data_IF_642757750900
#
_entry.id   IF_642757750900
#
_cell.length_a   1.000
_cell.length_b   1.000
_cell.length_c   1.000
_cell.angle_alpha   90.00
_cell.angle_beta   90.00
_cell.angle_gamma   90.00
#
_symmetry.space_group_name_H-M   'P 1'
#
loop_
_entity.id
_entity.type
_entity.pdbx_description
1 polymer ?
#
# COMPACT_ATOMS: atom_id res chain seq x y z
N UNK A 1 -14.29 10.96 4.49
CA UNK A 1 -13.01 11.24 3.91
C UNK A 1 -13.42 11.49 2.26
N UNK A 2 -12.70 12.27 1.16
CA UNK A 2 -12.65 12.33 -0.49
C UNK A 2 -12.76 11.35 -0.72
N UNK A 3 -13.33 10.84 -2.32
CA UNK A 3 -12.79 9.55 -2.83
C UNK A 3 -12.07 10.04 -4.21
N UNK A 4 -11.26 9.18 -5.22
CA UNK A 4 -10.89 9.19 -6.24
C UNK A 4 -11.03 8.03 -7.12
N UNK A 5 -10.99 8.03 -8.28
CA UNK A 5 -11.02 6.66 -9.14
C UNK A 5 -9.85 5.36 -8.80
N UNK A 6 -9.66 4.51 -9.09
CA UNK A 6 -8.84 3.55 -8.73
C UNK A 6 -8.55 3.28 -10.19
N UNK A 7 -7.37 3.63 -10.85
CA UNK A 7 -7.80 3.75 -12.53
C UNK A 7 -7.94 4.40 -13.39
N UNK A 8 -8.76 3.89 -14.33
CA UNK A 8 -9.64 4.11 -15.56
C UNK A 8 -10.59 3.68 -14.73
N UNK A 9 -11.21 2.93 -13.82
CA UNK A 9 -12.23 2.21 -13.45
C UNK A 9 -13.12 2.76 -12.92
N UNK A 10 -14.58 2.61 -12.60
CA UNK A 10 -15.60 3.07 -11.82
C UNK A 10 -15.52 2.87 -10.29
N UNK A 11 -14.48 2.11 -9.95
CA UNK A 11 -14.10 2.20 -8.51
C UNK A 11 -13.56 3.43 -7.76
N UNK A 12 -14.33 3.57 -7.12
CA UNK A 12 -14.12 4.90 -6.06
C UNK A 12 -13.17 4.12 -4.70
N UNK A 13 -12.00 4.89 -4.70
CA UNK A 13 -11.34 4.59 -3.58
C UNK A 13 -11.55 5.69 -2.80
N UNK A 14 -11.28 5.78 -0.68
CA UNK A 14 -10.93 6.49 -0.54
C UNK A 14 -9.44 7.05 -0.79
N UNK A 15 -8.90 8.14 -0.84
CA UNK A 15 -7.31 8.83 -0.54
C UNK A 15 -6.86 8.61 0.24
N UNK A 16 -7.16 7.78 1.36
CA UNK A 16 -6.00 6.77 2.29
C UNK A 16 -6.41 5.58 1.88
N UNK A 17 -5.25 4.98 1.89
CA UNK A 17 -5.99 3.34 1.85
C UNK A 17 -5.54 2.77 3.61
N UNK A 18 -6.25 1.90 3.99
CA UNK A 18 -5.68 0.92 5.27
C UNK A 18 -4.83 -0.07 4.58
N UNK A 19 -3.62 -0.31 5.46
CA UNK A 19 -2.88 -1.43 5.15
C UNK A 19 -2.91 -2.81 6.58
N UNK A 20 -2.98 -3.81 6.03
CA UNK A 20 -3.25 -5.14 7.29
C UNK A 20 -2.09 -5.98 7.58
N UNK A 21 -0.80 -5.28 7.11
CA UNK A 21 0.82 -5.74 7.10
C UNK A 21 1.11 -5.73 8.70
N UNK A 22 0.58 -5.07 9.40
CA UNK A 22 0.57 -4.98 10.75
C UNK A 22 -0.28 -5.54 11.66
N UNK A 23 -1.29 -5.74 11.44
CA UNK A 23 -2.68 -5.89 11.80
C UNK A 23 -2.52 -6.84 13.20
N UNK A 24 -2.10 -8.10 13.35
CA UNK A 24 -1.60 -9.23 14.00
C UNK A 24 -1.06 -9.25 14.93
N UNK A 25 0.31 -7.53 14.82
CA UNK A 25 0.86 -7.60 15.54
C UNK A 25 2.85 -8.35 15.78
N UNK A 26 2.45 -9.54 14.65
CA UNK A 26 3.67 -10.06 14.42
C UNK A 26 3.92 -10.96 12.91
N UNK A 27 5.32 -11.59 12.56
CA UNK A 27 5.35 -11.97 11.73
C UNK A 27 5.66 -13.94 11.87
N UNK A 28 4.88 -14.42 12.39
CA UNK A 28 5.19 -15.20 13.21
C UNK A 28 3.65 -16.04 13.68
N UNK A 29 2.62 -16.79 12.48
CA UNK A 29 1.93 -17.52 12.70
C UNK A 29 1.28 -18.19 13.99
N UNK A 30 2.31 -18.82 14.70
CA UNK A 30 2.62 -19.26 15.98
C UNK A 30 2.18 -18.06 17.00
N UNK A 31 2.11 -16.89 17.12
CA UNK A 31 2.25 -16.08 18.00
C UNK A 31 1.01 -15.35 18.13
N UNK A 32 0.51 -15.37 17.09
CA UNK A 32 -1.11 -15.10 16.87
C UNK A 32 -1.64 -15.30 18.18
N UNK A 33 -2.46 -14.37 19.07
CA UNK A 33 -2.97 -15.01 19.99
C UNK A 33 -4.56 -14.41 19.76
N UNK A 34 -5.34 -14.92 20.16
CA UNK A 34 -6.97 -14.37 20.41
C UNK A 34 -6.60 -12.90 20.11
N UNK A 35 -6.12 -12.23 21.31
CA UNK A 35 -6.29 -10.74 21.77
C UNK A 35 -5.59 -10.25 21.11
N UNK A 36 -4.50 -10.19 20.11
CA UNK A 36 -3.60 -9.55 18.86
C UNK A 36 -4.89 -10.17 17.56
N UNK A 37 -6.01 -11.04 17.88
CA UNK A 37 -6.78 -11.53 16.71
C UNK A 37 -7.83 -10.21 16.67
N UNK A 38 -8.35 -9.95 17.94
CA UNK A 38 -9.12 -8.63 18.11
C UNK A 38 -8.84 -7.23 17.91
N UNK A 39 -7.81 -7.35 18.53
CA UNK A 39 -6.89 -5.93 17.97
C UNK A 39 -6.73 -5.89 16.81
N UNK A 40 -6.48 -6.52 15.97
CA UNK A 40 -6.57 -6.37 14.16
C UNK A 40 -8.08 -6.32 13.67
N UNK A 41 -9.28 -7.05 14.32
CA UNK A 41 -10.15 -6.51 13.85
C UNK A 41 -11.05 -5.08 14.35
N UNK A 42 -10.40 -4.83 15.42
CA UNK A 42 -11.19 -3.21 16.10
C UNK A 42 -10.05 -2.19 15.40
N UNK A 43 -8.82 -2.80 15.31
CA UNK A 43 -8.11 -1.58 14.19
C UNK A 43 -8.55 -1.69 12.56
N UNK A 44 -9.53 -2.40 11.93
CA UNK A 44 -9.60 -2.33 10.66
C UNK A 44 -11.24 -1.66 11.19
N UNK A 45 -12.15 -1.97 12.37
CA UNK A 45 -13.44 -1.29 12.72
C UNK A 45 -13.30 -0.16 12.57
N UNK A 46 -12.15 0.54 13.22
CA UNK A 46 -11.55 2.06 13.71
C UNK A 46 -11.51 2.68 11.96
N UNK A 47 -10.76 2.14 11.26
CA UNK A 47 -10.67 2.11 9.69
C UNK A 47 -11.59 2.75 8.68
N UNK A 48 -12.54 1.50 8.80
CA UNK A 48 -13.89 1.56 8.25
C UNK A 48 -14.31 2.97 9.10
N UNK A 49 -14.39 2.93 10.21
CA UNK A 49 -15.43 4.07 10.61
C UNK A 49 -14.83 5.22 10.41
N UNK A 50 -13.47 5.61 10.23
CA UNK A 50 -12.92 7.17 9.61
C UNK A 50 -12.92 7.11 8.29
N UNK A 51 -13.66 6.38 7.65
CA UNK A 51 -13.83 6.98 6.46
C UNK A 51 -13.03 5.75 5.03
N UNK A 52 -12.20 4.91 5.73
CA UNK A 52 -11.36 4.07 4.51
C UNK A 52 -12.19 3.29 3.89
N UNK A 53 -12.04 3.18 2.57
CA UNK A 53 -12.87 2.42 1.51
C UNK A 53 -11.77 1.49 1.19
N UNK A 54 -10.76 1.66 0.95
CA UNK A 54 -9.36 0.09 0.45
C UNK A 54 -8.64 0.25 1.46
N UNK A 55 -8.84 -1.26 1.56
CA UNK A 55 -8.10 -2.15 2.57
C UNK A 55 -7.26 -2.89 1.56
N UNK A 56 -5.82 -2.62 1.85
CA UNK A 56 -4.41 -3.32 1.28
C UNK A 56 -4.06 -4.74 2.37
N UNK A 57 -3.80 -5.67 1.66
CA UNK A 57 -2.80 -6.66 2.63
C UNK A 57 -2.30 -7.70 1.33
N UNK A 58 -2.15 -8.92 1.82
CA UNK A 58 -0.74 -9.57 0.84
C UNK A 58 -1.26 -11.20 1.27
N UNK A 59 -1.21 -12.18 0.76
CA UNK A 59 -0.97 -13.72 1.10
C UNK A 59 0.33 -13.95 1.63
N UNK A 60 1.12 -13.52 1.76
CA UNK A 60 2.44 -13.30 2.99
C UNK A 60 2.23 -12.93 4.18
N UNK A 61 0.40 -11.96 4.59
CA UNK A 61 1.16 -11.23 5.93
C UNK A 61 1.09 -11.91 7.38
N UNK A 62 2.01 -12.22 7.78
CA UNK A 62 2.02 -13.42 8.25
C UNK A 62 1.04 -14.29 7.82
N UNK A 63 1.61 -15.39 7.08
CA UNK A 63 1.58 -16.15 6.50
C UNK A 63 -0.56 -16.60 6.21
N UNK A 64 -0.91 -15.63 6.22
CA UNK A 64 -2.34 -15.05 5.59
C UNK A 64 -3.48 -14.73 7.05
N UNK A 65 -2.70 -14.92 8.10
CA UNK A 65 -3.15 -14.29 9.78
C UNK A 65 -3.62 -12.88 9.53
N UNK A 66 -3.33 -11.98 8.20
CA UNK A 66 -3.48 -10.55 8.06
C UNK A 66 -5.08 -10.79 7.45
N UNK A 67 -5.19 -11.75 5.97
CA UNK A 67 -6.47 -11.80 5.44
C UNK A 67 -7.23 -12.40 6.05
N UNK A 68 -7.39 -13.56 7.16
CA UNK A 68 -8.36 -14.11 8.11
C UNK A 68 -8.76 -13.25 9.45
N UNK A 69 -7.96 -12.02 9.61
CA UNK A 69 -8.47 -10.48 10.37
C UNK A 69 -9.64 -10.29 9.73
N UNK A 70 -9.05 -9.74 8.73
CA UNK A 70 -9.88 -9.18 8.09
C UNK A 70 -10.82 -9.66 7.34
N UNK A 71 -10.90 -10.66 7.04
CA UNK A 71 -12.65 -11.37 6.66
C UNK A 71 -13.25 -11.87 8.05
N UNK A 72 -12.52 -11.86 9.11
CA UNK A 72 -13.48 -12.34 10.85
C UNK A 72 -14.05 -10.67 10.78
N UNK A 73 -13.03 -9.71 10.32
CA UNK A 73 -14.10 -8.02 10.57
C UNK A 73 -15.10 -7.93 9.67
N UNK A 74 -15.06 -8.27 8.29
CA UNK A 74 -16.36 -8.45 7.51
C UNK A 74 -17.05 -9.54 7.56
N UNK A 75 -17.11 -10.24 8.29
CA UNK A 75 -18.18 -11.10 9.03
C UNK A 75 -18.82 -10.70 10.63
N UNK A 76 -18.29 -9.72 11.34
CA UNK A 76 -18.88 -8.81 12.30
C UNK A 76 -19.30 -7.39 12.12
N UNK A 77 -18.49 -6.90 10.76
CA UNK A 77 -19.31 -5.72 10.50
C UNK A 77 -20.66 -5.97 9.94
N UNK A 78 -21.59 -5.72 9.73
CA UNK A 78 -22.41 -5.85 8.44
C UNK A 78 -22.69 -4.43 7.43
N UNK A 79 -22.16 -4.56 6.08
CA UNK A 79 -22.63 -4.04 4.85
C UNK A 79 -21.02 -3.87 4.60
N UNK A 80 -20.12 -3.71 5.84
CA UNK A 80 -18.55 -3.43 5.56
C UNK A 80 -18.02 -3.76 3.81
N UNK A 81 -18.53 -5.27 3.94
CA UNK A 81 -18.00 -6.22 2.77
C UNK A 81 -18.17 -5.28 1.04
N UNK A 82 -19.61 -4.48 1.24
CA UNK A 82 -20.08 -4.38 -0.05
C UNK A 82 -19.27 -2.55 -0.26
N UNK A 83 -19.00 -2.00 1.14
CA UNK A 83 -18.88 -0.68 0.92
C UNK A 83 -17.25 -0.38 0.64
N UNK A 84 -16.49 -1.49 1.07
CA UNK A 84 -14.60 -1.26 0.79
C UNK A 84 -14.55 -2.16 -0.34
N UNK A 85 -13.02 -2.02 -0.55
CA UNK A 85 -12.32 -2.68 -1.58
C UNK A 85 -11.39 -3.12 -0.79
N UNK A 86 -11.20 -4.14 -1.30
CA UNK A 86 -10.07 -5.25 -0.80
C UNK A 86 -9.42 -5.78 -1.99
N UNK A 87 -8.24 -5.11 -1.34
CA UNK A 87 -6.94 -5.79 -2.45
C UNK A 87 -6.33 -6.52 -1.78
N UNK A 88 -5.35 -7.36 -2.02
CA UNK A 88 -4.39 -8.43 -1.67
C UNK A 88 -3.60 -8.78 -2.88
N UNK A 89 -2.77 -9.76 -2.77
CA UNK A 89 -0.72 -9.82 -3.50
C UNK A 89 -0.48 -10.86 -3.78
N UNK A 90 0.23 -10.90 -4.49
CA UNK A 90 0.60 -12.73 -4.56
C UNK A 90 2.19 -12.62 -4.98
N UNK A 91 2.97 -14.04 -5.28
CA UNK A 91 4.40 -13.98 -5.97
C UNK A 91 5.29 -13.72 -4.75
N UNK A 92 5.01 -13.61 -3.62
CA UNK A 92 6.73 -13.89 -2.63
C UNK A 92 6.65 -14.75 -1.86
N UNK A 93 7.89 -15.82 -2.30
CA UNK A 93 7.88 -17.33 -1.43
C UNK A 93 8.94 -16.99 -0.60
N UNK A 94 8.78 -17.49 0.39
CA UNK A 94 10.03 -17.18 1.31
C UNK A 94 10.63 -18.52 1.84
N UNK A 95 11.83 -17.98 2.19
CA UNK A 95 12.85 -19.54 2.08
C UNK A 95 11.72 -20.42 2.65
N UNK A 96 12.35 -21.97 2.51
CA UNK A 96 11.68 -23.19 3.05
C UNK A 96 10.27 -23.49 2.15
N UNK A 97 10.16 -22.69 1.77
CA UNK A 97 8.67 -23.08 0.60
C UNK A 97 8.50 -22.99 -1.03
N UNK A 98 8.15 -24.43 -1.27
CA UNK A 98 7.46 -25.65 -0.46
C UNK A 98 8.66 -26.55 -0.08
N UNK A 99 9.94 -26.34 -0.52
CA UNK A 99 11.15 -27.51 0.69
C UNK A 99 11.76 -26.67 1.26
N UNK A 100 12.07 -27.29 2.09
CA UNK A 100 13.29 -26.75 3.47
C UNK A 100 14.15 -26.08 2.49
N UNK A 101 14.88 -26.41 1.62
CA UNK A 101 15.85 -26.29 0.74
C UNK A 101 15.64 -25.11 0.06
N UNK A 102 14.17 -24.43 -0.77
CA UNK A 102 13.61 -23.49 -1.44
C UNK A 102 14.33 -22.09 -0.93
N UNK A 103 14.86 -21.19 -1.94
CA UNK A 103 15.93 -20.08 -0.89
C UNK A 103 14.91 -19.09 -1.37
N UNK A 104 14.41 -17.89 -0.56
CA UNK A 104 13.47 -16.32 -0.51
C UNK A 104 13.84 -16.55 -2.28
N UNK A 105 12.82 -16.24 -2.85
CA UNK A 105 12.31 -16.15 -4.03
C UNK A 105 10.89 -15.45 -4.47
N UNK A 106 11.00 -14.66 -5.76
CA UNK A 106 9.34 -14.21 -6.31
C UNK A 106 9.22 -15.62 -7.25
N UNK A 107 7.59 -15.45 -7.61
CA UNK A 107 7.00 -16.59 -8.47
C UNK A 107 5.77 -16.20 -9.31
N UNK A 108 6.07 -15.73 -10.13
CA UNK A 108 4.77 -15.66 -11.26
C UNK A 108 4.39 -16.64 -12.43
N UNK A 109 4.83 -17.73 -11.91
CA UNK A 109 3.98 -19.23 -12.42
C UNK A 109 2.91 -18.61 -12.79
N UNK A 110 2.06 -19.32 -13.32
CA UNK A 110 0.50 -19.25 -13.64
C UNK A 110 -0.30 -20.25 -12.26
N UNK A 111 0.62 -21.52 -12.05
CA UNK A 111 0.09 -22.25 -10.86
C UNK A 111 0.16 -21.70 -9.85
N UNK A 112 1.03 -20.32 -9.17
CA UNK A 112 1.59 -19.80 -8.25
C UNK A 112 0.04 -18.56 -7.84
N UNK A 113 0.33 -17.88 -9.22
CA UNK A 113 -1.02 -17.25 -8.72
C UNK A 113 -1.78 -17.34 -8.69
N UNK A 114 -2.45 -18.49 -9.26
CA UNK A 114 -4.05 -19.03 -9.43
C UNK A 114 -4.37 -19.67 -7.63
N UNK A 115 -3.14 -20.76 -7.38
CA UNK A 115 -3.25 -21.23 -6.17
C UNK A 115 -3.27 -20.03 -4.89
N UNK A 116 -2.36 -19.07 -4.97
CA UNK A 116 -2.31 -17.57 -4.11
C UNK A 116 -3.78 -16.99 -3.86
N UNK A 117 -4.26 -16.91 -5.11
CA UNK A 117 -5.27 -16.63 -5.74
C UNK A 117 -6.67 -17.09 -4.57
N UNK A 118 -6.73 -17.99 -5.03
CA UNK A 118 -7.58 -19.05 -4.20
C UNK A 118 -7.17 -19.55 -2.18
N UNK A 119 -5.78 -19.63 -2.20
CA UNK A 119 -5.91 -19.05 -0.69
C UNK A 119 -6.33 -17.99 0.03
N UNK A 120 -6.12 -16.78 -0.55
CA UNK A 120 -6.47 -15.48 -0.22
C UNK A 120 -8.40 -15.32 -0.36
N UNK A 121 -8.88 -15.91 -1.30
CA UNK A 121 -10.30 -15.88 -1.40
C UNK A 121 -10.82 -16.49 0.18
N UNK A 122 -10.03 -17.76 0.65
CA UNK A 122 -10.59 -18.39 1.51
C UNK A 122 -10.20 -17.92 2.65
N UNK A 123 -9.05 -17.56 2.94
CA UNK A 123 -8.49 -16.80 4.03
C UNK A 123 -9.52 -15.33 4.42
N UNK A 124 -9.77 -14.48 3.43
CA UNK A 124 -10.60 -13.62 3.39
C UNK A 124 -12.28 -13.34 3.92
N UNK A 125 -12.50 -15.05 3.59
CA UNK A 125 -13.76 -15.56 3.22
C UNK A 125 -15.01 -14.67 1.78
N UNK A 126 -14.50 -14.45 1.28
CA UNK A 126 -15.01 -13.68 -0.14
C UNK A 126 -14.96 -14.16 -1.24
N UNK A 127 -15.81 -14.12 -2.01
CA UNK A 127 -16.09 -15.13 -3.59
C UNK A 127 -15.21 -14.00 -4.63
N UNK A 128 -14.84 -13.22 -3.99
CA UNK A 128 -13.90 -12.06 -5.14
C UNK A 128 -13.11 -10.75 -5.13
N UNK A 129 -11.93 -10.62 -5.07
CA UNK A 129 -10.60 -9.81 -4.63
C UNK A 129 -11.25 -8.45 -5.78
N UNK A 130 -11.13 -7.55 -5.13
CA UNK A 130 -11.64 -6.22 -5.75
C UNK A 130 -10.34 -5.67 -6.80
N UNK A 131 -9.08 -6.10 -6.17
CA UNK A 131 -7.82 -5.28 -7.01
C UNK A 131 -6.85 -6.83 -6.16
N UNK A 132 -6.34 -7.44 -7.24
CA UNK A 132 -4.65 -8.22 -7.30
C UNK A 132 -3.99 -8.13 -7.40
N UNK A 133 -2.93 -8.06 -6.82
CA UNK A 133 -1.56 -7.35 -7.46
C UNK A 133 -0.29 -8.52 -7.14
N UNK A 134 0.83 -8.35 -8.40
CA UNK A 134 2.13 -8.86 -8.46
C UNK A 134 2.90 -7.85 -7.45
N UNK A 135 2.99 -9.08 -6.61
CA UNK A 135 3.36 -8.04 -5.12
C UNK A 135 5.27 -7.65 -5.31
N UNK A 136 5.79 -8.18 -6.03
CA UNK A 136 7.46 -7.74 -6.29
C UNK A 136 7.73 -7.83 -7.77
N UNK A 137 8.55 -7.02 -8.75
CA UNK A 137 9.09 -7.98 -9.96
C UNK A 137 9.55 -9.34 -9.59
N UNK A 138 9.43 -10.29 -10.46
CA UNK A 138 9.99 -11.26 -10.86
C UNK A 138 10.66 -11.47 -11.45
N UNK A 139 11.76 -11.35 -11.48
CA UNK A 139 12.82 -11.20 -12.59
C UNK A 139 13.26 -12.17 -13.88
N UNK A 140 12.12 -13.56 -13.49
CA UNK A 140 11.86 -14.86 -14.58
C UNK A 140 10.50 -14.55 -15.07
N UNK A 141 10.11 -13.37 -15.06
CA UNK A 141 8.77 -13.48 -14.88
C UNK A 141 7.92 -13.77 -16.61
N UNK A 142 7.28 -14.36 -17.06
CA UNK A 142 6.34 -14.35 -18.43
C UNK A 142 5.28 -14.18 -18.75
N UNK A 143 5.38 -13.09 -19.14
CA UNK A 143 4.17 -12.45 -19.16
C UNK A 143 3.25 -13.08 -19.87
N UNK A 144 3.58 -13.88 -21.00
CA UNK A 144 1.97 -14.26 -21.73
C UNK A 144 1.86 -15.36 -20.71
N UNK A 145 2.35 -16.16 -19.72
CA UNK A 145 1.54 -16.85 -18.91
C UNK A 145 0.87 -16.48 -17.41
N UNK A 146 1.44 -15.18 -17.16
CA UNK A 146 0.87 -14.13 -16.43
C UNK A 146 -0.35 -13.80 -16.67
N UNK A 147 -0.59 -13.52 -18.13
CA UNK A 147 -1.71 -12.96 -18.81
C UNK A 147 -2.74 -13.80 -18.88
N UNK A 148 -2.59 -15.14 -19.37
CA UNK A 148 -3.62 -16.59 -19.21
C UNK A 148 -3.89 -16.61 -17.71
N UNK A 149 -3.37 -16.83 -16.78
CA UNK A 149 -3.51 -16.44 -14.89
C UNK A 149 -4.82 -15.89 -14.97
N UNK A 150 -4.68 -14.28 -15.45
CA UNK A 150 -5.52 -13.05 -14.70
C UNK A 150 -6.66 -13.40 -15.99
N UNK A 151 -6.72 -13.77 -17.04
CA UNK A 151 -7.79 -13.82 -17.36
C UNK A 151 -9.21 -15.12 -17.33
N UNK A 152 -8.22 -15.98 -16.65
CA UNK A 152 -8.72 -17.36 -15.72
C UNK A 152 -9.22 -16.57 -14.53
N UNK A 153 -8.54 -16.15 -13.62
CA UNK A 153 -8.76 -15.91 -12.79
C UNK A 153 -10.35 -14.36 -12.88
N UNK A 154 -10.37 -13.57 -14.31
CA UNK A 154 -11.21 -12.75 -14.58
C UNK A 154 -12.65 -13.68 -14.64
N UNK A 155 -12.48 -14.53 -16.11
CA UNK A 155 -13.23 -15.05 -15.90
C UNK A 155 -14.07 -15.90 -15.50
N UNK A 156 -13.35 -16.47 -14.35
CA UNK A 156 -13.82 -16.85 -13.06
C UNK A 156 -14.39 -16.43 -12.42
N UNK A 157 -14.62 -14.80 -12.05
CA UNK A 157 -14.96 -13.81 -11.25
C UNK A 157 -14.46 -13.87 -9.96
N UNK A 158 -13.65 -14.25 -9.76
CA UNK A 158 -12.19 -14.45 -8.77
C UNK A 158 -11.82 -13.24 -8.78
N UNK A 159 -11.19 -12.28 -9.64
CA UNK A 159 -11.01 -11.28 -8.83
C UNK A 159 -11.08 -9.74 -10.37
N UNK A 160 -11.82 -8.77 -10.00
CA UNK A 160 -11.83 -8.12 -10.68
C UNK A 160 -11.32 -7.05 -11.57
N UNK A 161 -9.92 -6.28 -10.69
CA UNK A 161 -9.07 -5.94 -11.34
C UNK A 161 -7.53 -5.99 -11.07
N UNK A 162 -6.61 -5.91 -11.21
CA UNK A 162 -5.24 -6.25 -11.76
C UNK A 162 -4.62 -5.20 -11.07
N UNK A 163 -3.33 -5.27 -10.46
CA UNK A 163 -2.47 -4.32 -10.17
C UNK A 163 -0.54 -4.93 -10.34
N UNK A 164 0.12 -4.07 -9.51
CA UNK A 164 1.73 -4.46 -9.68
C UNK A 164 1.93 -3.69 -8.62
N UNK A 165 3.05 -4.11 -7.70
CA UNK A 165 3.94 -3.30 -6.96
C UNK A 165 5.35 -3.85 -6.93
N UNK A 166 5.89 -2.18 -6.82
CA UNK A 166 7.31 -2.14 -7.13
C UNK A 166 8.09 -2.49 -8.49
N UNK A 167 6.86 -2.22 -9.31
CA UNK A 167 7.21 -2.48 -10.88
C UNK A 167 7.84 -1.36 -11.40
N UNK A 168 9.15 -0.95 -11.89
CA UNK A 168 9.73 0.26 -12.95
C UNK A 168 8.64 0.39 -13.79
N UNK A 169 8.65 1.74 -14.68
CA UNK A 169 7.70 1.53 -16.05
C UNK A 169 8.45 0.93 -16.96
N UNK A 170 9.67 0.19 -17.42
CA UNK A 170 9.75 -0.61 -18.28
C UNK A 170 9.21 -1.99 -17.67
N UNK A 171 8.94 -2.71 -16.77
CA UNK A 171 8.63 -4.03 -16.20
C UNK A 171 6.98 -3.40 -16.29
N UNK A 172 6.43 -2.46 -16.26
CA UNK A 172 4.52 -2.44 -16.43
C UNK A 172 4.59 -2.34 -18.08
N UNK A 173 5.23 -1.40 -18.84
CA UNK A 173 5.13 -1.69 -19.90
C UNK A 173 4.84 -3.43 -20.83
N UNK A 174 6.10 -3.80 -20.39
CA UNK A 174 6.30 -5.23 -20.60
C UNK A 174 5.02 -6.17 -20.82
N UNK A 175 4.56 -6.24 -19.16
CA UNK A 175 3.92 -6.68 -18.85
C UNK A 175 2.63 -6.60 -19.29
N UNK A 176 1.91 -5.03 -19.59
CA UNK A 176 0.98 -4.43 -20.17
C UNK A 176 0.92 -4.96 -21.36
N UNK A 177 1.48 -5.18 -22.40
CA UNK A 177 1.46 -5.49 -23.98
C UNK A 177 0.92 -6.63 -23.62
N UNK A 178 0.58 -7.71 -22.43
CA UNK A 178 -0.23 -8.88 -22.96
C UNK A 178 -1.28 -9.07 -22.64
N UNK A 179 -1.43 -8.07 -21.76
CA UNK A 179 -2.75 -8.20 -21.03
C UNK A 179 -4.03 -7.74 -21.74
N UNK A 180 -4.57 -8.48 -21.73
CA UNK A 180 -6.22 -7.76 -21.98
C UNK A 180 -6.86 -6.99 -21.03
N UNK A 181 -6.72 -7.07 -19.68
CA UNK A 181 -7.39 -5.41 -18.98
C UNK A 181 -5.83 -5.05 -18.95
N UNK A 182 -6.34 -3.45 -18.66
CA UNK A 182 -5.73 -2.32 -18.05
C UNK A 182 -4.91 -2.95 -16.30
N UNK A 183 -3.72 -2.26 -16.23
CA UNK A 183 -3.15 -2.36 -14.65
C UNK A 183 -3.71 -1.49 -14.16
N UNK A 184 -4.63 -0.96 -13.06
CA UNK A 184 -5.07 -0.23 -12.79
C UNK A 184 -4.07 0.43 -11.46
N UNK A 185 -3.16 -0.26 -10.90
CA UNK A 185 -2.39 0.61 -10.05
C UNK A 185 -1.54 -0.11 -9.73
N UNK A 186 -0.11 0.70 -9.21
CA UNK A 186 1.45 0.08 -9.19
C UNK A 186 1.37 0.58 -7.83
N UNK A 187 1.81 -0.36 -6.81
CA UNK A 187 1.46 -0.24 -4.88
C UNK A 187 3.47 -0.04 -5.00
N UNK A 188 3.92 1.09 -4.73
CA UNK A 188 5.23 1.68 -4.49
C UNK A 188 6.08 2.75 -3.49
N UNK A 189 7.04 2.72 -2.77
CA UNK A 189 7.45 2.90 -1.50
C UNK A 189 7.90 4.83 -2.07
N UNK A 190 6.64 5.65 -1.53
CA UNK A 190 6.78 7.05 -1.63
C UNK A 190 6.71 7.71 -0.67
N UNK A 191 7.94 8.39 0.03
CA UNK A 191 7.71 8.97 0.82
C UNK A 191 8.81 10.44 1.01
N UNK A 192 8.68 11.73 2.21
CA UNK A 192 9.96 12.28 1.91
C UNK A 192 11.28 11.88 1.33
N UNK A 193 11.55 10.89 2.14
CA UNK A 193 12.96 10.56 2.54
C UNK A 193 13.21 9.23 1.38
N UNK A 194 11.75 8.71 0.44
CA UNK A 194 12.14 8.11 -0.65
C UNK A 194 11.45 8.79 -1.80
N UNK A 195 12.62 9.53 -2.78
CA UNK A 195 12.10 10.31 -4.20
C UNK A 195 12.15 9.30 -5.50
N UNK A 196 12.86 8.02 -5.15
CA UNK A 196 13.07 7.53 -6.65
C UNK A 196 11.81 8.07 -7.32
N UNK A 197 10.44 7.20 -7.16
CA UNK A 197 9.55 7.09 -7.95
C UNK A 197 8.74 8.28 -8.85
N UNK A 198 9.26 9.36 -8.29
CA UNK A 198 9.54 10.94 -8.93
C UNK A 198 10.29 11.33 -10.14
N UNK A 199 11.68 10.53 -9.99
CA UNK A 199 12.84 10.54 -11.18
C UNK A 199 12.77 9.82 -11.96
N UNK A 200 12.42 8.43 -11.62
CA UNK A 200 12.39 7.22 -12.56
C UNK A 200 11.25 7.27 -13.89
N UNK A 201 10.49 7.79 -14.06
CA UNK A 201 9.41 7.55 -14.79
C UNK A 201 8.24 6.88 -13.67
N UNK A 202 8.11 6.15 -12.99
CA UNK A 202 6.80 5.71 -12.15
C UNK A 202 5.56 6.44 -12.21
N UNK A 203 5.90 7.31 -11.26
CA UNK A 203 4.36 8.81 -11.25
C UNK A 203 4.33 9.18 -12.49
N UNK A 204 5.03 9.51 -13.47
CA UNK A 204 4.60 9.90 -15.23
C UNK A 204 3.96 9.07 -15.83
N UNK A 205 4.56 7.45 -15.62
CA UNK A 205 3.71 6.64 -16.02
C UNK A 205 2.03 6.34 -15.57
N UNK A 206 2.42 6.56 -14.11
CA UNK A 206 1.02 6.43 -13.61
C UNK A 206 -0.09 7.72 -14.11
N UNK A 207 0.82 9.08 -14.24
CA UNK A 207 -0.63 9.99 -15.11
C UNK A 207 -0.69 9.59 -16.14
N UNK A 208 -0.17 9.04 -16.95
CA UNK A 208 -0.07 9.10 -18.42
C UNK A 208 -0.79 7.78 -19.02
N UNK A 209 -1.18 6.76 -17.96
CA UNK A 209 -1.45 5.34 -18.24
C UNK A 209 -3.22 5.57 -17.22
N UNK A 210 -3.18 6.47 -16.65
CA UNK A 210 -4.32 6.31 -15.23
C UNK A 210 -4.13 5.37 -14.37
N UNK A 211 -2.80 4.89 -13.92
CA UNK A 211 -2.43 4.02 -12.99
C UNK A 211 -2.34 4.56 -11.94
N UNK A 212 -3.12 4.44 -10.92
CA UNK A 212 -3.08 4.97 -9.49
C UNK A 212 -1.93 4.26 -8.55
N UNK A 213 -0.93 5.35 -8.38
CA UNK A 213 -0.09 5.26 -7.43
C UNK A 213 -0.51 4.69 -5.80
N UNK A 214 -0.23 3.99 -5.45
CA UNK A 214 -0.32 4.01 -3.69
C UNK A 214 0.85 3.55 -3.17
N UNK A 215 0.90 4.40 -2.29
CA UNK A 215 2.55 4.70 -1.24
C UNK A 215 2.04 3.68 -0.30
N UNK A 216 3.21 2.63 -0.34
CA UNK A 216 3.44 1.81 1.01
C UNK A 216 4.74 2.62 1.23
N UNK A 217 4.43 2.68 3.29
CA UNK A 217 5.30 3.30 4.13
C UNK A 217 5.41 4.79 3.80
N UNK A 218 4.24 5.50 3.72
CA UNK A 218 4.55 6.48 3.86
C UNK A 218 5.31 7.70 4.94
N UNK A 219 4.90 7.03 6.21
CA UNK A 219 5.90 7.30 6.91
C UNK A 219 7.38 6.99 7.05
N UNK A 220 7.77 6.17 6.28
CA UNK A 220 9.14 5.68 6.06
C UNK A 220 9.11 4.53 7.58
N UNK A 221 8.44 3.81 7.52
CA UNK A 221 8.39 3.05 8.70
C UNK A 221 8.41 4.25 9.98
N UNK A 222 7.44 4.68 10.17
CA UNK A 222 7.03 5.63 10.79
C UNK A 222 7.70 6.95 11.87
N UNK A 223 9.11 6.74 11.25
CA UNK A 223 9.96 7.52 11.71
C UNK A 223 9.85 9.12 10.94
N UNK A 224 9.48 8.98 10.21
CA UNK A 224 8.49 10.54 9.66
C UNK A 224 7.41 11.18 10.39
N UNK A 225 6.51 10.21 11.50
CA UNK A 225 5.33 10.83 11.52
C UNK A 225 5.58 10.90 12.98
N UNK A 226 4.73 11.33 13.97
CA UNK A 226 4.37 11.70 15.07
C UNK A 226 4.90 10.51 16.32
N UNK A 227 5.26 10.93 17.16
CA UNK A 227 6.12 9.87 17.96
C UNK A 227 6.79 9.22 18.51
N UNK A 228 7.84 9.33 17.28
CA UNK A 228 9.20 8.60 17.25
C UNK A 228 10.45 10.00 17.57
N UNK A 229 11.11 9.54 18.22
CA UNK A 229 12.15 10.18 18.05
C UNK A 229 13.71 9.26 17.48
N UNK A 230 14.09 10.77 16.76
CA UNK A 230 15.20 10.22 16.21
C UNK A 230 16.94 9.87 16.46
N UNK A 231 17.14 8.56 16.17
CA UNK A 231 18.42 8.63 17.48
C UNK A 231 19.64 9.47 16.94
N UNK A 232 20.38 9.84 17.93
CA UNK A 232 21.37 10.82 17.74
C UNK A 232 22.40 10.16 17.25
N UNK A 233 22.63 8.87 17.41
CA UNK A 233 23.45 7.67 16.56
C UNK A 233 23.33 7.45 15.45
N UNK A 234 22.07 8.06 14.53
CA UNK A 234 21.96 7.22 13.77
C UNK A 234 23.01 8.21 12.03
N UNK A 235 23.45 7.14 11.37
CA UNK A 235 24.18 7.77 10.58
C UNK A 235 24.18 9.22 9.32
N UNK A 236 22.51 9.17 9.35
CA UNK A 236 21.79 10.00 8.51
C UNK A 236 21.11 11.14 9.85
N UNK A 237 21.69 11.16 10.84
CA UNK A 237 20.96 12.12 11.84
C UNK A 237 20.83 13.65 11.24
N UNK A 238 21.95 14.48 10.91
CA UNK A 238 21.55 15.36 10.53
C UNK A 238 20.84 15.69 9.14
N UNK A 239 20.90 14.85 8.52
CA UNK A 239 20.13 15.26 6.95
C UNK A 239 18.36 14.76 7.55
N UNK A 240 17.92 13.83 8.08
CA UNK A 240 17.01 13.23 8.95
C UNK A 240 16.52 14.25 9.92
N UNK A 241 17.14 14.88 10.68
CA UNK A 241 16.48 15.98 11.75
C UNK A 241 16.05 17.35 10.67
N UNK A 242 16.90 17.73 9.99
CA UNK A 242 16.88 18.84 9.17
C UNK A 242 15.46 18.31 7.91
N UNK A 243 15.10 17.37 7.84
CA UNK A 243 13.84 17.05 7.02
C UNK A 243 12.66 17.36 8.15
N UNK A 244 12.90 16.85 9.28
CA UNK A 244 11.98 16.55 10.34
C UNK A 244 11.68 18.43 11.02
N UNK A 245 12.71 18.79 11.00
CA UNK A 245 12.41 20.38 11.44
C UNK A 245 11.89 21.11 10.39
N UNK A 246 12.04 20.76 8.86
CA UNK A 246 11.34 21.02 7.98
C UNK A 246 9.47 20.93 7.86
N UNK A 247 9.46 19.78 8.15
CA UNK A 247 7.73 19.48 8.13
C UNK A 247 7.64 19.82 9.17
N UNK A 248 8.34 19.86 10.52
CA UNK A 248 7.64 20.42 11.92
C UNK A 248 7.17 21.63 11.48
N UNK A 249 7.89 22.71 11.08
CA UNK A 249 7.81 23.98 10.43
C UNK A 249 6.48 24.22 9.78
N UNK A 250 6.05 23.67 8.55
CA UNK A 250 5.19 23.30 7.93
C UNK A 250 3.63 23.20 8.85
N UNK A 251 4.07 21.95 9.69
CA UNK A 251 2.94 21.30 10.21
C UNK A 251 2.42 22.54 11.49
N UNK A 252 3.71 23.55 11.76
CA UNK A 252 3.28 24.46 12.39
C UNK A 252 2.55 25.69 12.23
N UNK A 253 2.37 25.95 11.06
CA UNK A 253 1.82 26.47 10.14
C UNK A 253 0.44 26.39 9.55
N UNK A 254 0.08 25.02 10.13
CA UNK A 254 -1.30 24.60 9.75
C UNK A 254 -1.86 23.99 11.04
N UNK A 255 -1.29 24.04 12.31
CA UNK A 255 -1.39 23.46 13.39
C UNK A 255 -1.72 22.23 13.79
N UNK A 256 -1.01 21.70 12.89
CA UNK A 256 -1.26 20.01 12.56
C UNK A 256 -0.01 19.32 13.08
N UNK A 257 -0.18 17.73 13.14
CA UNK A 257 0.75 16.57 13.09
C UNK A 257 2.05 16.69 12.00
N UNK A 258 2.92 16.30 12.54
CA UNK A 258 3.76 16.01 10.93
C UNK A 258 3.51 14.98 10.26
N UNK A 259 2.71 13.58 10.94
CA UNK A 259 2.29 12.80 10.54
C UNK A 259 0.83 13.23 9.38
N UNK A 260 0.29 14.16 9.66
CA UNK A 260 -0.90 14.65 8.59
C UNK A 260 -0.18 15.21 7.32
N UNK A 261 1.16 16.15 7.48
CA UNK A 261 1.27 16.96 6.54
C UNK A 261 2.51 15.67 5.87
N UNK A 262 2.97 15.08 6.36
CA UNK A 262 3.35 14.16 5.16
C UNK A 262 2.64 13.58 4.38
N UNK A 263 1.29 12.96 4.89
CA UNK A 263 0.55 12.65 4.20
C UNK A 263 -0.29 12.97 3.30
N UNK A 264 -0.38 14.72 3.20
CA UNK A 264 -1.09 15.86 2.85
C UNK A 264 -0.18 15.92 1.65
N UNK A 265 1.45 16.10 1.63
CA UNK A 265 2.40 16.09 0.65
C UNK A 265 2.93 15.28 -0.43
N UNK A 266 2.14 14.02 0.07
CA UNK A 266 1.97 12.74 -0.75
C UNK A 266 0.93 13.10 -1.63
N UNK A 267 -0.14 13.52 -1.04
CA UNK A 267 -1.20 13.46 -1.86
C UNK A 267 -1.34 14.83 -2.49
N UNK A 268 -0.51 15.76 -2.39
CA UNK A 268 -0.15 17.10 -3.14
C UNK A 268 -0.29 16.53 -4.63
N UNK A 269 0.67 15.60 -5.48
CA UNK A 269 1.19 15.31 -6.76
C UNK A 269 -0.01 14.98 -7.53
N UNK A 270 -0.01 15.77 -8.53
CA UNK A 270 -0.94 15.69 -9.56
C UNK A 270 -1.04 13.96 -10.31
N UNK A 271 -0.67 13.09 -9.73
CA UNK A 271 -0.49 11.93 -10.24
C UNK A 271 -1.60 11.06 -8.97
N UNK A 272 -1.86 11.73 -8.28
CA UNK A 272 -3.14 11.35 -6.82
C UNK A 272 -2.47 9.97 -6.26
N UNK A 273 -1.43 10.17 -5.99
CA UNK A 273 -0.95 9.57 -4.75
C UNK A 273 -1.98 8.92 -3.41
N UNK A 274 -1.96 7.72 -3.05
CA UNK A 274 -3.05 7.18 -2.23
C UNK A 274 -2.29 6.32 -1.15
N UNK A 275 -1.80 6.92 -0.20
CA UNK A 275 -0.78 6.97 0.72
C UNK A 275 -2.18 5.29 1.68
N UNK A 276 -0.62 4.47 1.80
CA UNK A 276 -1.22 3.39 2.79
C UNK A 276 -0.87 3.54 3.99
N UNK A 277 -1.75 3.55 5.27
CA UNK A 277 -1.91 3.62 6.75
C UNK A 277 -1.69 2.43 7.46
N UNK A 278 -0.65 1.63 7.89
CA UNK A 278 -0.87 0.37 8.48
C UNK A 278 -0.72 0.82 9.97
N UNK A 279 -0.92 2.19 10.58
CA UNK A 279 -0.91 1.93 12.11
C UNK A 279 -2.11 0.99 12.95
N UNK A 280 -1.72 0.55 13.88
CA UNK A 280 -2.92 -0.43 14.68
C UNK A 280 -3.80 0.78 15.86
N UNK A 281 -3.10 1.61 15.90
CA UNK A 281 -3.61 2.56 16.96
C UNK A 281 -5.00 3.10 16.31
N UNK A 282 -6.15 3.30 16.55
CA UNK A 282 -7.41 4.33 16.27
C UNK A 282 -6.79 5.51 16.20
N UNK A 283 -6.27 6.04 17.22
CA UNK A 283 -5.87 7.62 17.43
C UNK A 283 -5.10 7.74 15.80
N UNK A 284 -4.18 7.16 16.07
CA UNK A 284 -3.34 7.95 14.74
C UNK A 284 -4.02 6.89 13.36
N UNK A 285 -4.97 6.10 13.08
CA UNK A 285 -5.84 5.88 12.16
C UNK A 285 -6.53 7.24 12.21
N UNK A 286 -7.14 7.51 13.01
CA UNK A 286 -8.49 8.89 12.58
C UNK A 286 -7.43 9.79 12.53
N UNK A 287 -6.49 10.24 13.08
CA UNK A 287 -5.27 11.66 13.23
C UNK A 287 -5.25 11.21 11.41
N UNK A 288 -5.14 10.23 10.76
CA UNK A 288 -4.07 10.57 9.55
C UNK A 288 -5.54 10.68 8.62
N UNK A 289 -6.60 10.68 8.74
CA UNK A 289 -7.95 10.98 7.85
C UNK A 289 -7.62 12.94 7.39
N UNK A 290 -7.00 13.78 8.53
CA UNK A 290 -7.04 15.03 8.32
C UNK A 290 -6.08 15.44 7.56
N UNK A 291 -5.38 14.61 6.84
CA UNK A 291 -4.69 15.02 5.64
C UNK A 291 -5.13 15.33 4.80
N UNK A 292 -6.72 14.66 4.32
CA UNK A 292 -7.47 14.95 3.15
C UNK A 292 -7.93 16.05 2.84
N UNK A 293 -8.07 16.92 3.80
CA UNK A 293 -8.20 18.45 3.57
C UNK A 293 -7.13 19.54 4.05
N UNK A 294 -6.14 19.15 4.07
CA UNK A 294 -4.90 19.57 3.84
C UNK A 294 -4.19 20.31 2.45
N UNK A 295 -4.32 21.52 2.56
CA UNK A 295 -4.05 21.86 0.59
C UNK A 295 -2.76 22.52 0.26
N UNK A 296 -1.50 22.03 1.00
CA UNK A 296 -0.14 22.25 0.98
C UNK A 296 -0.31 23.51 -0.40
N UNK A 297 0.61 24.66 0.16
CA UNK A 297 1.37 25.34 -1.30
C UNK A 297 1.96 24.81 -1.86
N UNK A 298 2.64 25.40 -2.79
CA UNK A 298 3.80 24.88 -4.12
C UNK A 298 5.38 25.02 -3.09
N UNK A 299 5.01 26.15 -2.43
CA UNK A 299 6.16 26.75 -1.76
C UNK A 299 6.50 25.98 -0.69
N UNK A 300 5.41 25.44 0.18
CA UNK A 300 5.60 24.54 1.28
C UNK A 300 5.60 22.89 0.85
N UNK A 301 5.24 22.15 -0.17
CA UNK A 301 6.00 21.18 -1.07
C UNK A 301 7.01 21.16 -1.26
N UNK A 302 7.68 22.48 -1.77
CA UNK A 302 8.96 22.25 -2.23
C UNK A 302 9.82 22.25 -1.25
N UNK A 303 9.59 23.43 0.11
CA UNK A 303 10.64 23.50 1.02
C UNK A 303 10.63 21.85 1.57
N UNK A 304 9.68 20.96 1.63
CA UNK A 304 10.05 19.61 1.93
C UNK A 304 10.69 18.94 1.29
N UNK A 305 10.49 19.45 -0.20
CA UNK A 305 11.21 18.28 -1.06
C UNK A 305 12.65 18.82 -1.05
N UNK A 306 13.10 19.78 -1.00
CA UNK A 306 14.38 20.31 -0.87
C UNK A 306 15.60 20.40 0.11
N UNK A 307 14.52 19.93 1.32
CA UNK A 307 14.87 19.37 2.79
C UNK A 307 14.98 17.41 2.73
N UNK A 308 13.99 17.13 2.17
CA UNK A 308 14.32 15.53 1.55
C UNK A 308 15.48 15.13 0.33
N UNK A 309 15.92 16.05 -0.05
CA UNK A 309 16.91 15.76 -1.15
C UNK A 309 18.44 16.13 -0.14
N UNK A 310 18.52 16.84 0.42
CA UNK A 310 19.58 17.57 1.49
C UNK A 310 20.56 18.83 0.68
N UNK A 311 19.96 18.77 -0.95
CA UNK A 311 20.31 20.06 -1.55
C UNK A 311 19.46 20.78 -2.31
N UNK A 312 19.81 22.34 -2.67
CA UNK A 312 19.14 22.87 -3.81
C UNK A 312 18.88 21.80 -4.58
N UNK A 313 17.53 22.70 -5.23
CA UNK A 313 17.33 22.45 -6.87
C UNK A 313 17.84 23.15 -7.52
N UNK A 314 18.59 22.36 -8.88
CA UNK A 314 19.34 22.88 -9.93
C UNK A 314 19.07 24.26 -10.57
#
# INVERSE_FOLDING_TARGET
>A
MKTQHLGETKVKISRLAYGNMRSVGTWKPAEVTPEKMEAAIESHIAAYEAGYTHFDSADIYCAGQCEIALGKTLKRVKGMKKAITIATKCGIRFGGDPNPDSPHRYDFSAEHILWSCDNSLKNLDIERIDLYYLHRPDLLMNPPEIAKAFNKLKKAGKVKHFGVSNFLPSFVTTLQAFLDEPLVANQVEIHPARLDPYYDGTLDQCIEKNITPLAWSPLAGGWLGTGRELKADHPEFEKRKKLLDTIDAVAGEWGLSRTVIVLAWLMKHPSKIVPIIGSNNPANIKEAVKADDVELTREQWYRILVAARGKPLP
#
